data_IF_579262559781
#
_entry.id   IF_579262559781
#
_cell.length_a   1.000
_cell.length_b   1.000
_cell.length_c   1.000
_cell.angle_alpha   90.00
_cell.angle_beta   90.00
_cell.angle_gamma   90.00
#
_symmetry.space_group_name_H-M   'P 1'
#
loop_
_entity.id
_entity.type
_entity.pdbx_description
1 polymer ?
#
# COMPACT_ATOMS: atom_id res chain seq x y z
N UNK A 1 -8.80 -20.37 62.25
CA UNK A 1 -8.54 -21.34 62.65
C UNK A 1 -8.16 -22.25 61.72
N UNK A 2 -6.93 -22.99 61.53
CA UNK A 2 -6.17 -23.44 62.00
C UNK A 2 -5.05 -23.57 61.88
N UNK A 3 -3.87 -23.52 62.22
CA UNK A 3 -2.23 -24.15 62.16
C UNK A 3 -1.51 -25.17 61.09
N UNK A 4 -0.76 -24.91 60.45
CA UNK A 4 0.69 -24.67 61.11
C UNK A 4 0.76 -26.47 60.17
N UNK A 5 1.93 -26.41 59.88
CA UNK A 5 2.63 -27.46 59.83
C UNK A 5 4.41 -26.87 58.92
N UNK A 6 5.15 -26.54 59.62
CA UNK A 6 6.21 -26.21 59.45
C UNK A 6 7.14 -27.63 59.47
N UNK A 7 8.01 -27.53 58.13
CA UNK A 7 9.28 -28.52 57.72
C UNK A 7 9.98 -27.77 56.70
N UNK A 8 11.08 -27.22 57.06
CA UNK A 8 12.80 -27.08 57.13
C UNK A 8 13.10 -27.83 55.69
N UNK A 9 13.38 -27.47 54.72
CA UNK A 9 14.80 -27.89 54.21
C UNK A 9 15.69 -27.04 53.69
N UNK A 10 16.52 -26.47 53.51
CA UNK A 10 17.74 -25.48 53.59
C UNK A 10 18.38 -26.73 52.33
N UNK A 11 18.61 -26.45 51.26
CA UNK A 11 19.63 -26.76 50.16
C UNK A 11 19.87 -25.58 49.35
N UNK A 12 21.11 -24.98 50.20
CA UNK A 12 21.94 -24.10 49.19
C UNK A 12 22.78 -24.92 48.44
N UNK A 13 22.68 -24.25 46.57
CA UNK A 13 23.63 -24.73 45.58
C UNK A 13 23.68 -23.78 44.49
N UNK A 14 24.74 -22.79 44.92
CA UNK A 14 25.45 -22.17 44.14
C UNK A 14 25.93 -22.22 42.95
N UNK A 15 25.62 -22.20 41.91
CA UNK A 15 26.63 -22.19 40.91
C UNK A 15 26.22 -21.29 39.79
N UNK A 16 26.73 -20.62 39.46
CA UNK A 16 26.64 -19.35 38.48
C UNK A 16 26.65 -19.76 36.95
N UNK A 17 26.27 -19.56 36.24
CA UNK A 17 26.13 -19.43 34.58
C UNK A 17 25.81 -17.84 34.49
N UNK A 18 26.48 -17.16 33.78
CA UNK A 18 26.46 -15.98 32.90
C UNK A 18 25.93 -16.14 31.67
N UNK A 19 24.22 -15.89 31.63
CA UNK A 19 23.28 -15.96 30.51
C UNK A 19 23.82 -14.62 29.92
N UNK A 20 24.56 -14.77 28.73
CA UNK A 20 24.48 -13.22 27.97
C UNK A 20 23.57 -13.13 27.00
N UNK A 21 22.98 -11.99 27.44
CA UNK A 21 21.54 -12.25 26.67
C UNK A 21 21.71 -11.51 25.57
N UNK A 22 21.37 -11.96 24.02
CA UNK A 22 21.04 -12.12 22.50
C UNK A 22 20.89 -10.45 22.66
N UNK A 23 21.59 -9.56 21.38
CA UNK A 23 21.02 -8.24 21.37
C UNK A 23 20.04 -8.36 20.46
N UNK A 24 18.78 -7.87 20.79
CA UNK A 24 17.79 -7.20 19.74
C UNK A 24 18.25 -6.28 18.83
N UNK A 25 18.54 -7.00 17.32
CA UNK A 25 18.66 -6.16 16.35
C UNK A 25 17.44 -5.72 15.58
N UNK A 26 17.12 -4.48 16.01
CA UNK A 26 15.81 -4.08 15.56
C UNK A 26 16.06 -3.74 13.78
N UNK A 27 15.41 -5.01 13.41
CA UNK A 27 15.47 -4.62 11.77
C UNK A 27 14.64 -3.42 11.34
N UNK A 28 15.34 -2.53 11.08
CA UNK A 28 14.84 -1.26 10.70
C UNK A 28 14.08 -1.55 8.94
N UNK A 29 12.62 -1.48 8.90
CA UNK A 29 12.32 -1.96 7.73
C UNK A 29 12.41 -1.14 6.76
N UNK A 30 13.55 -1.80 6.28
CA UNK A 30 14.23 -1.99 5.02
C UNK A 30 13.11 -0.67 3.67
N UNK A 31 12.82 0.32 2.77
CA UNK A 31 11.72 0.15 2.27
C UNK A 31 11.69 -0.31 1.32
N UNK A 32 11.20 -1.91 1.39
CA UNK A 32 11.35 -2.90 0.16
C UNK A 32 10.54 -1.51 -0.99
N UNK A 33 11.80 -2.04 -2.29
CA UNK A 33 11.65 -1.33 -3.48
C UNK A 33 10.77 -2.14 -3.99
N UNK A 34 9.21 -1.69 -4.15
CA UNK A 34 8.02 -2.32 -4.29
C UNK A 34 8.04 -2.23 -6.38
N UNK A 35 8.54 -3.43 -6.62
CA UNK A 35 8.42 -3.83 -7.85
C UNK A 35 7.77 -3.44 -8.53
N UNK A 36 7.87 -2.74 -9.88
CA UNK A 36 7.19 -1.92 -10.42
C UNK A 36 5.42 -2.59 -11.13
N UNK A 37 5.65 -4.06 -10.73
CA UNK A 37 4.27 -4.67 -11.02
C UNK A 37 3.76 -5.31 -9.85
N UNK A 38 3.79 -4.80 -8.44
CA UNK A 38 3.40 -5.69 -7.21
C UNK A 38 1.91 -5.10 -7.19
N UNK A 39 1.43 -5.80 -6.72
CA UNK A 39 -0.60 -5.16 -6.59
C UNK A 39 -0.26 -3.98 -4.95
N UNK A 40 -0.81 -2.91 -5.17
CA UNK A 40 -1.25 -1.95 -3.56
C UNK A 40 -1.93 -2.39 -3.19
N UNK A 41 -1.80 -2.94 -1.49
CA UNK A 41 -3.13 -2.72 -0.47
C UNK A 41 -3.13 -1.60 -0.25
N UNK A 42 -4.52 -1.28 0.10
CA UNK A 42 -4.84 -0.05 0.67
C UNK A 42 -4.20 0.67 1.71
N UNK A 43 -3.72 1.49 1.97
CA UNK A 43 -2.22 2.67 2.61
C UNK A 43 -1.03 2.59 2.21
N UNK A 44 -0.66 1.62 1.19
CA UNK A 44 0.24 1.41 0.52
C UNK A 44 1.36 2.11 -0.35
N UNK A 45 2.56 2.41 -0.32
CA UNK A 45 2.93 3.18 -1.75
C UNK A 45 3.75 2.71 -2.65
N UNK A 46 3.81 2.70 -3.53
CA UNK A 46 4.84 2.38 -5.08
C UNK A 46 5.58 3.84 -5.24
N UNK A 47 6.97 3.37 -5.26
CA UNK A 47 7.97 4.21 -5.88
C UNK A 47 8.19 3.90 -6.87
N UNK A 48 7.73 4.76 -7.72
CA UNK A 48 7.91 3.98 -9.47
C UNK A 48 9.60 4.46 -10.02
N UNK A 49 9.99 5.78 -9.36
CA UNK A 49 11.36 6.07 -9.60
C UNK A 49 11.35 7.31 -8.61
N UNK A 50 12.67 7.56 -8.98
CA UNK A 50 13.23 8.96 -8.11
C UNK A 50 11.97 10.38 -8.11
N UNK A 51 11.29 10.23 -8.98
CA UNK A 51 10.19 11.49 -9.47
C UNK A 51 9.18 10.85 -9.17
N UNK A 52 8.38 9.83 -9.06
CA UNK A 52 7.15 9.20 -8.86
C UNK A 52 6.74 8.22 -7.23
N UNK A 53 6.05 9.07 -6.89
CA UNK A 53 5.34 8.04 -5.40
C UNK A 53 3.98 8.07 -5.87
N UNK A 54 3.13 7.44 -5.54
CA UNK A 54 1.56 7.20 -5.67
C UNK A 54 1.67 6.00 -4.12
N UNK A 55 0.22 6.50 -3.66
CA UNK A 55 -0.02 6.10 -2.55
C UNK A 55 -1.26 5.87 -2.77
N UNK A 56 -1.69 4.23 -3.04
CA UNK A 56 -3.07 3.92 -3.08
C UNK A 56 -3.90 4.32 -1.49
N UNK A 57 -5.16 5.49 -1.72
CA UNK A 57 -5.61 5.61 -0.42
C UNK A 57 -7.09 4.90 0.03
N UNK A 58 -7.82 4.30 -1.14
CA UNK A 58 -8.75 3.80 -0.73
C UNK A 58 -9.90 3.47 -2.49
N UNK A 59 -10.88 2.87 -2.40
CA UNK A 59 -11.79 2.47 -3.02
C UNK A 59 -13.47 3.17 -2.82
N UNK A 60 -13.71 4.44 -3.54
CA UNK A 60 -14.24 5.55 -2.48
C UNK A 60 -15.92 4.66 -3.47
N UNK A 61 -16.10 4.11 -4.31
CA UNK A 61 -17.18 3.63 -4.90
C UNK A 61 -16.59 2.13 -5.78
N UNK A 62 -17.49 1.08 -5.86
CA UNK A 62 -17.02 -0.39 -6.65
C UNK A 62 -18.70 -1.05 -6.92
N UNK A 63 -19.27 0.03 -8.00
CA UNK A 63 -20.24 -0.60 -8.88
C UNK A 63 -19.89 -1.64 -10.18
N UNK A 64 -18.37 -1.92 -9.90
CA UNK A 64 -18.02 -3.09 -11.03
C UNK A 64 -19.35 -4.32 -11.24
N UNK A 65 -19.44 -4.95 -12.08
CA UNK A 65 -20.90 -6.16 -12.40
C UNK A 65 -20.24 -7.13 -11.10
N UNK A 66 -20.48 -7.47 -10.29
CA UNK A 66 -20.33 -7.98 -8.97
C UNK A 66 -20.27 -9.74 -9.28
N UNK A 67 -19.67 -10.15 -8.42
CA UNK A 67 -19.60 -12.37 -9.04
C UNK A 67 -20.93 -12.34 -8.25
N UNK A 68 -21.65 -13.17 -9.44
CA UNK A 68 -22.90 -13.78 -9.29
C UNK A 68 -24.00 -12.91 -9.16
N UNK A 69 -24.12 -11.80 -9.89
CA UNK A 69 -24.87 -10.80 -10.84
C UNK A 69 -25.23 -11.46 -12.43
N UNK A 70 -26.16 -10.74 -12.84
CA UNK A 70 -26.30 -10.31 -14.20
C UNK A 70 -25.90 -9.30 -14.35
N UNK A 71 -25.08 -8.85 -15.32
CA UNK A 71 -24.89 -7.14 -15.64
C UNK A 71 -25.16 -7.43 -17.14
N UNK A 72 -25.11 -5.84 -17.20
CA UNK A 72 -25.65 -5.37 -18.86
C UNK A 72 -24.13 -4.64 -19.23
N UNK A 73 -23.72 -4.19 -18.19
CA UNK A 73 -22.32 -3.23 -18.52
C UNK A 73 -21.42 -3.90 -17.14
N UNK A 74 -20.13 -3.63 -18.03
CA UNK A 74 -18.85 -4.05 -16.70
C UNK A 74 -19.08 -3.25 -15.49
N UNK A 75 -19.70 -2.33 -15.48
CA UNK A 75 -20.01 -1.35 -13.79
C UNK A 75 -18.42 -0.49 -13.90
N UNK A 76 -18.06 0.25 -13.07
CA UNK A 76 -17.12 1.26 -12.30
C UNK A 76 -16.17 1.24 -11.36
N UNK A 77 -15.44 1.45 -10.62
CA UNK A 77 -14.71 1.69 -9.51
C UNK A 77 -13.97 2.67 -9.47
N UNK A 78 -14.18 3.64 -8.63
CA UNK A 78 -13.49 5.07 -8.34
C UNK A 78 -12.22 4.29 -7.24
N UNK A 79 -11.22 4.79 -7.65
CA UNK A 79 -9.94 4.79 -6.60
C UNK A 79 -9.04 6.23 -6.91
N UNK A 80 -9.25 6.65 -5.09
CA UNK A 80 -8.46 7.23 -4.95
C UNK A 80 -6.82 7.27 -4.39
N UNK A 81 -6.03 8.10 -5.63
CA UNK A 81 -4.50 8.21 -5.07
C UNK A 81 -3.68 9.35 -4.72
N UNK A 82 -3.31 8.96 -3.73
CA UNK A 82 -2.20 10.39 -3.52
C UNK A 82 -1.04 10.49 -4.42
N UNK A 83 -0.52 11.18 -5.23
CA UNK A 83 0.20 11.15 -5.84
C UNK A 83 1.34 12.56 -5.24
N UNK A 84 2.96 12.00 -5.75
CA UNK A 84 4.06 12.95 -5.73
C UNK A 84 4.76 12.81 -6.71
N UNK A 85 4.96 14.36 -7.49
CA UNK A 85 5.77 14.60 -8.40
C UNK A 85 6.99 15.21 -8.36
N UNK A 86 8.22 14.56 -8.90
CA UNK A 86 9.72 15.69 -8.31
C UNK A 86 9.38 16.19 -6.69
N UNK A 87 10.14 17.22 -6.98
CA UNK A 87 10.06 18.50 -5.31
C UNK A 87 8.28 18.73 -5.44
N UNK A 88 7.30 18.41 -5.99
CA UNK A 88 6.02 18.58 -6.11
C UNK A 88 5.44 18.73 -4.31
N UNK A 89 4.15 19.62 -4.40
CA UNK A 89 3.35 18.89 -2.99
C UNK A 89 2.78 17.83 -4.08
N UNK A 90 2.20 16.65 -2.98
CA UNK A 90 1.40 15.61 -3.06
C UNK A 90 -0.08 15.98 -3.48
N UNK A 91 -0.44 15.71 -4.44
CA UNK A 91 -1.95 15.70 -4.61
C UNK A 91 -2.96 14.40 -4.59
N UNK A 92 -4.00 14.90 -4.18
CA UNK A 92 -5.51 13.74 -4.01
C UNK A 92 -5.70 13.76 -5.65
N UNK A 93 -5.96 12.26 -6.22
CA UNK A 93 -6.83 12.51 -7.83
C UNK A 93 -7.97 10.97 -8.09
N UNK A 94 -8.36 10.90 -8.45
CA UNK A 94 -9.61 9.80 -8.50
C UNK A 94 -9.54 10.02 -9.93
N UNK A 95 -9.22 8.00 -10.03
CA UNK A 95 -9.14 7.39 -11.62
C UNK A 95 -10.65 6.38 -11.42
N UNK A 96 -11.33 5.74 -12.45
CA UNK A 96 -11.93 5.19 -12.55
C UNK A 96 -11.24 3.81 -13.25
N UNK A 97 -12.28 2.23 -13.14
CA UNK A 97 -12.06 1.49 -14.09
C UNK A 97 -12.37 1.63 -15.30
N UNK A 98 -13.73 2.10 -15.38
CA UNK A 98 -14.00 1.89 -17.05
C UNK A 98 -14.79 2.85 -17.16
N UNK A 99 -15.07 4.32 -16.02
CA UNK A 99 -15.50 5.53 -16.58
C UNK A 99 -14.45 6.49 -16.72
N UNK A 100 -14.34 7.64 -17.33
CA UNK A 100 -13.29 9.16 -16.97
C UNK A 100 -13.40 9.79 -16.12
N UNK A 101 -12.08 10.06 -15.27
CA UNK A 101 -10.99 9.99 -15.82
C UNK A 101 -10.24 8.51 -15.67
N UNK A 102 -10.24 7.22 -16.59
CA UNK A 102 -9.77 6.34 -16.14
C UNK A 102 -7.94 6.53 -16.44
N UNK A 103 -7.52 7.81 -17.12
CA UNK A 103 -5.74 7.80 -16.53
C UNK A 103 -5.96 9.10 -16.45
N UNK A 104 -4.44 9.44 -15.80
CA UNK A 104 -3.78 11.08 -15.51
C UNK A 104 -2.80 11.07 -16.05
N UNK A 105 -2.13 12.23 -16.45
CA UNK A 105 -0.77 12.73 -16.79
C UNK A 105 -0.70 13.44 -15.85
N UNK A 106 0.53 13.43 -15.40
CA UNK A 106 1.72 13.83 -14.14
C UNK A 106 3.01 14.19 -15.20
N UNK A 107 3.28 15.72 -15.19
CA UNK A 107 4.03 16.44 -15.39
C UNK A 107 5.34 16.42 -14.27
N UNK A 108 6.51 16.18 -14.18
CA UNK A 108 7.39 16.74 -13.78
C UNK A 108 8.02 18.19 -13.81
N UNK A 109 7.99 19.07 -12.96
CA UNK A 109 7.82 20.81 -13.25
C UNK A 109 9.56 20.77 -12.78
N UNK A 110 10.22 21.27 -13.52
CA UNK A 110 11.71 21.43 -13.53
C UNK A 110 11.32 23.07 -13.54
N UNK A 111 13.12 23.40 -12.72
CA UNK A 111 13.37 24.93 -12.95
C UNK A 111 13.61 25.89 -13.48
N UNK A 112 13.31 26.95 -14.12
CA UNK A 112 13.27 27.88 -15.05
C UNK A 112 14.60 27.61 -15.33
N UNK A 113 14.96 27.55 -16.50
CA UNK A 113 16.61 27.66 -16.86
C UNK A 113 17.38 26.52 -16.64
N UNK A 114 16.77 25.29 -16.66
CA UNK A 114 16.98 23.79 -16.20
C UNK A 114 17.22 23.18 -17.97
N UNK A 115 18.54 22.80 -18.63
CA UNK A 115 18.45 21.61 -19.68
C UNK A 115 18.00 20.55 -19.31
N UNK A 116 17.13 19.67 -20.06
CA UNK A 116 16.60 19.01 -20.32
C UNK A 116 15.03 18.34 -20.62
N UNK A 117 15.20 16.85 -21.32
CA UNK A 117 14.03 16.72 -21.91
C UNK A 117 13.18 16.63 -20.87
N UNK A 118 11.42 17.36 -20.82
CA UNK A 118 10.42 17.42 -19.94
C UNK A 118 10.24 15.71 -20.13
N UNK A 119 10.42 15.69 -18.47
CA UNK A 119 9.63 13.72 -18.19
C UNK A 119 7.81 14.20 -17.99
N UNK A 120 6.86 13.52 -18.31
CA UNK A 120 5.73 13.14 -18.01
C UNK A 120 5.17 11.37 -17.69
N UNK A 121 4.58 11.05 -16.90
CA UNK A 121 4.02 9.96 -16.39
C UNK A 121 2.40 9.80 -17.07
N UNK A 122 2.18 9.09 -17.85
CA UNK A 122 0.38 8.68 -17.93
C UNK A 122 0.27 7.39 -16.71
N UNK A 123 -0.58 7.44 -15.96
CA UNK A 123 -0.81 6.56 -14.78
C UNK A 123 -2.84 6.52 -15.04
N UNK A 124 -2.89 5.38 -15.36
CA UNK A 124 -4.01 4.28 -14.92
C UNK A 124 -4.21 3.22 -14.33
N UNK A 125 -5.46 2.81 -14.20
CA UNK A 125 -5.59 1.41 -13.21
C UNK A 125 -5.06 -0.01 -14.58
N UNK A 126 -4.06 -0.45 -13.90
CA UNK A 126 -4.23 -1.70 -14.58
C UNK A 126 -4.73 -2.79 -13.84
N UNK A 127 -5.57 -2.97 -12.96
CA UNK A 127 -6.33 -3.91 -12.48
C UNK A 127 -6.80 -3.72 -10.86
N UNK A 128 -7.84 -3.83 -10.41
CA UNK A 128 -8.05 -3.26 -9.21
C UNK A 128 -9.04 -4.88 -8.91
N UNK A 129 -8.47 -5.29 -7.83
CA UNK A 129 -9.10 -6.79 -6.94
C UNK A 129 -9.37 -7.07 -5.75
N UNK A 130 -10.79 -7.86 -5.24
CA UNK A 130 -11.40 -8.64 -5.95
C UNK A 130 -12.13 -8.17 -7.21
N UNK A 131 -13.27 -8.54 -7.64
CA UNK A 131 -14.77 -7.54 -7.66
C UNK A 131 -15.03 -8.02 -6.77
N UNK A 132 -16.54 -7.01 -6.83
CA UNK A 132 -17.33 -7.26 -5.76
C UNK A 132 -18.08 -8.55 -5.92
N UNK A 133 -18.81 -8.60 -4.87
CA UNK A 133 -19.86 -9.95 -4.57
C UNK A 133 -21.22 -9.06 -4.37
N UNK A 134 -21.97 -9.84 -5.01
CA UNK A 134 -23.72 -9.36 -4.77
C UNK A 134 -24.00 -9.89 -3.82
N UNK A 135 -24.56 -8.16 -2.92
CA UNK A 135 -24.72 -8.40 -1.48
C UNK A 135 -24.15 -8.09 -0.33
N UNK A 136 -23.09 -8.20 -0.68
CA UNK A 136 -22.03 -8.44 0.15
C UNK A 136 -20.91 -6.89 -0.26
N UNK A 137 -20.68 -5.92 1.10
CA UNK A 137 -19.56 -5.09 0.79
C UNK A 137 -18.35 -5.60 0.53
N UNK A 138 -17.21 -5.30 0.17
CA UNK A 138 -15.96 -5.38 0.01
C UNK A 138 -15.56 -4.50 1.19
N UNK A 139 -14.23 -5.46 1.99
CA UNK A 139 -13.20 -4.33 2.35
C UNK A 139 -12.61 -3.67 2.29
N UNK A 140 -12.37 -2.84 2.42
CA UNK A 140 -11.08 -1.77 2.02
C UNK A 140 -9.64 -2.41 2.14
N UNK A 141 -9.24 -3.35 3.06
CA UNK A 141 -8.28 -4.12 3.49
C UNK A 141 -7.84 -5.35 2.48
N UNK A 142 -9.28 -5.78 1.69
CA UNK A 142 -9.03 -6.77 0.61
C UNK A 142 -8.45 -6.04 -0.63
N UNK A 143 -8.51 -4.84 -1.04
CA UNK A 143 -8.02 -4.45 -2.14
C UNK A 143 -6.77 -4.65 -2.43
N UNK A 144 -6.52 -4.81 -4.07
CA UNK A 144 -5.32 -4.85 -5.08
C UNK A 144 -4.84 -4.23 -5.74
N UNK A 145 -4.67 -3.27 -5.88
CA UNK A 145 -4.55 -2.17 -6.91
C UNK A 145 -3.11 -2.38 -7.53
N UNK A 146 -3.03 -2.93 -8.88
CA UNK A 146 -1.90 -2.67 -9.97
C UNK A 146 -2.09 -1.40 -10.86
N UNK A 147 -1.29 -0.74 -10.78
CA UNK A 147 -1.16 0.36 -11.50
C UNK A 147 -0.31 0.31 -13.35
N UNK A 148 -1.36 0.65 -13.99
CA UNK A 148 -0.15 0.75 -15.35
C UNK A 148 0.56 2.45 -15.25
N UNK A 149 1.63 2.08 -15.53
CA UNK A 149 2.34 3.08 -15.96
C UNK A 149 3.36 3.50 -17.00
N UNK A 150 3.54 4.61 -17.85
CA UNK A 150 4.18 4.96 -19.07
C UNK A 150 4.70 5.77 -19.24
N UNK A 151 5.97 6.36 -19.45
CA UNK A 151 6.60 7.47 -19.20
C UNK A 151 6.60 7.90 -20.70
N UNK A 152 6.44 9.00 -21.05
CA UNK A 152 6.65 10.09 -22.00
C UNK A 152 8.03 11.14 -20.99
N UNK A 153 8.47 10.68 -22.21
CA UNK A 153 10.26 11.65 -22.46
C UNK A 153 10.42 12.11 -23.73
#
# INVERSE_FOLDING_TARGET
MNRRHLLKSLVLTALGSSLIAPGSSAATPTPEKTGKNKPLKVGETLHFDKDLSIKFLSVKKDHRCPINARCITAGDAEVLLRVKVGSGKPRIVSLHTDEEPNSHVFAVKYPKGTMGIPKSYLVSIGSLNPLPYAGRKTRQSDYRLRLAISTAV
#
